data_IF_376624656346
#
_entry.id   IF_376624656346
#
_cell.length_a   1.000
_cell.length_b   1.000
_cell.length_c   1.000
_cell.angle_alpha   90.00
_cell.angle_beta   90.00
_cell.angle_gamma   90.00
#
_symmetry.space_group_name_H-M   'P 1'
#
loop_
_entity.id
_entity.type
_entity.pdbx_description
1 polymer ?
#
# COMPACT_ATOMS: atom_id res chain seq x y z
N UNK A 1 -13.81 11.34 -1.46
CA UNK A 1 -13.04 11.00 -2.18
C UNK A 1 -12.02 10.90 -2.54
N UNK A 2 -11.46 12.56 -3.13
CA UNK A 2 -10.48 12.76 -3.47
C UNK A 2 -8.85 12.21 -2.65
N UNK A 3 -9.52 12.67 -1.34
CA UNK A 3 -8.65 12.78 -0.17
C UNK A 3 -7.97 11.00 -0.16
N UNK A 4 -8.92 10.33 -0.21
CA UNK A 4 -9.22 8.56 -0.01
C UNK A 4 -8.31 7.93 -1.34
N UNK A 5 -8.83 8.69 -2.26
CA UNK A 5 -7.61 8.74 -3.63
C UNK A 5 -6.30 8.26 -3.30
N UNK A 6 -6.01 9.64 -2.87
CA UNK A 6 -4.52 9.92 -2.93
C UNK A 6 -3.41 9.57 -1.52
N UNK A 7 -4.28 9.05 -0.69
CA UNK A 7 -4.20 8.22 0.25
C UNK A 7 -3.62 6.54 0.47
N UNK A 8 -4.31 6.30 -0.42
CA UNK A 8 -4.25 4.99 -1.22
C UNK A 8 -3.22 4.45 -2.36
N UNK A 9 -2.76 5.60 -3.34
CA UNK A 9 -1.96 5.88 -4.00
C UNK A 9 -0.51 5.93 -3.20
N UNK A 10 -0.77 6.74 -2.17
CA UNK A 10 0.42 7.11 -1.36
C UNK A 10 0.92 5.59 -0.82
N UNK A 11 0.16 5.30 -0.08
CA UNK A 11 0.36 3.55 0.50
C UNK A 11 0.89 2.79 -0.23
N UNK A 12 0.53 2.76 -1.30
CA UNK A 12 1.14 1.41 -2.56
C UNK A 12 2.82 2.13 -2.82
N UNK A 13 2.79 3.56 -3.08
CA UNK A 13 4.03 4.00 -3.34
C UNK A 13 4.85 3.34 -2.10
N UNK A 14 4.97 3.86 -1.35
CA UNK A 14 4.80 3.87 0.73
C UNK A 14 5.49 2.13 0.64
N UNK A 15 4.95 1.22 0.00
CA UNK A 15 5.05 -0.37 0.68
C UNK A 15 5.83 -0.79 -0.70
N UNK A 16 5.58 -0.16 -2.29
CA UNK A 16 6.69 -0.69 -3.22
C UNK A 16 7.87 0.13 -2.70
N UNK A 17 8.22 0.98 -1.75
CA UNK A 17 9.68 1.26 -1.40
C UNK A 17 10.11 0.94 -0.37
N UNK A 18 9.52 0.44 0.57
CA UNK A 18 9.64 -0.49 2.23
C UNK A 18 9.94 -1.82 1.51
N UNK A 19 9.14 -2.36 0.57
CA UNK A 19 9.32 -3.89 -0.05
C UNK A 19 10.85 -3.71 -1.20
N UNK A 20 10.69 -3.06 -2.00
CA UNK A 20 12.31 -2.94 -2.78
C UNK A 20 13.51 -2.49 -2.22
N UNK A 21 13.48 -1.50 -1.17
CA UNK A 21 14.55 -1.45 -0.40
C UNK A 21 14.86 -2.28 0.32
N UNK A 22 14.03 -3.21 1.32
CA UNK A 22 14.19 -4.52 1.62
C UNK A 22 14.16 -5.76 1.07
N UNK A 23 13.83 -5.71 -0.08
CA UNK A 23 14.68 -6.55 -1.21
C UNK A 23 15.76 -6.78 -1.67
N UNK A 24 16.65 -5.30 -1.76
CA UNK A 24 18.06 -5.12 -2.21
C UNK A 24 19.03 -5.55 -0.85
N UNK A 25 18.81 -4.89 0.21
CA UNK A 25 19.39 -5.33 1.86
C UNK A 25 19.06 -6.79 1.74
N UNK A 26 18.28 -7.64 1.35
CA UNK A 26 18.26 -9.23 1.27
C UNK A 26 19.09 -9.71 -0.20
N UNK A 27 19.57 -8.79 -0.76
CA UNK A 27 20.38 -9.44 -1.95
C UNK A 27 19.36 -9.82 -3.08
N UNK A 28 18.25 -9.57 -3.29
CA UNK A 28 17.19 -9.63 -4.41
C UNK A 28 16.65 -8.43 -4.91
N UNK A 29 17.89 -8.15 -5.61
CA UNK A 29 18.07 -6.85 -6.73
C UNK A 29 17.29 -6.52 -7.03
N UNK A 30 16.44 -7.48 -8.42
CA UNK A 30 15.08 -7.85 -8.81
C UNK A 30 13.80 -7.46 -8.16
N UNK A 31 14.06 -7.66 -6.98
CA UNK A 31 12.77 -7.33 -5.96
C UNK A 31 12.71 -5.60 -6.23
N UNK A 32 13.57 -4.99 -6.31
CA UNK A 32 13.96 -3.93 -5.65
C UNK A 32 13.37 -3.01 -7.34
N UNK A 33 13.86 -3.77 -8.66
CA UNK A 33 13.55 -3.23 -10.00
C UNK A 33 12.38 -3.38 -10.23
N UNK A 34 11.99 -4.08 -9.55
CA UNK A 34 10.49 -4.52 -10.30
C UNK A 34 9.54 -3.20 -8.97
N UNK A 35 9.64 -3.67 -8.27
CA UNK A 35 9.01 -2.36 -7.14
C UNK A 35 9.16 -0.80 -7.61
N UNK A 36 10.50 -0.81 -8.02
CA UNK A 36 10.93 0.93 -8.52
C UNK A 36 10.11 1.17 -9.80
N UNK A 37 9.97 0.42 -10.60
CA UNK A 37 9.19 0.63 -11.87
C UNK A 37 7.82 0.65 -11.53
N UNK A 38 7.13 -0.02 -10.90
CA UNK A 38 5.65 0.13 -10.51
C UNK A 38 5.45 1.55 -9.55
N UNK A 39 6.38 1.29 -8.59
CA UNK A 39 6.50 2.76 -8.14
C UNK A 39 6.48 4.19 -8.53
N UNK A 40 7.37 4.05 -10.14
CA UNK A 40 7.25 5.03 -10.80
C UNK A 40 5.94 5.78 -11.50
N UNK A 41 5.15 4.42 -12.13
CA UNK A 41 3.90 4.44 -12.29
C UNK A 41 2.86 5.08 -11.33
N UNK A 42 3.24 4.94 -10.40
CA UNK A 42 2.55 5.73 -9.16
C UNK A 42 2.72 6.98 -8.36
N UNK A 43 3.73 7.20 -9.07
CA UNK A 43 4.84 8.62 -9.31
C UNK A 43 3.98 9.82 -10.48
N UNK A 44 4.11 8.73 -11.56
CA UNK A 44 3.80 9.67 -12.74
C UNK A 44 2.04 10.37 -12.35
N UNK A 45 1.56 9.24 -12.01
CA UNK A 45 -0.09 9.11 -11.46
C UNK A 45 -0.49 10.56 -10.66
N UNK A 46 0.24 10.69 -9.40
CA UNK A 46 0.49 11.69 -8.33
C UNK A 46 0.64 12.74 -8.80
N UNK A 47 1.73 12.89 -9.87
CA UNK A 47 2.72 14.21 -10.80
C UNK A 47 1.22 14.82 -11.48
N UNK A 48 0.13 13.64 -12.30
CA UNK A 48 -0.38 14.15 -13.48
C UNK A 48 -1.50 15.27 -12.32
N UNK A 49 -1.70 14.70 -11.15
CA UNK A 49 -2.92 14.81 -10.12
C UNK A 49 -2.31 15.80 -9.60
N UNK A 50 -1.52 15.96 -8.95
CA UNK A 50 -0.66 17.17 -7.95
C UNK A 50 0.45 18.46 -8.84
N UNK A 51 0.45 17.79 -9.38
CA UNK A 51 1.48 18.36 -10.14
C UNK A 51 3.16 18.47 -10.00
N UNK A 52 3.01 17.39 -8.70
CA UNK A 52 4.47 17.12 -7.87
C UNK A 52 4.41 15.12 -8.30
N UNK A 53 5.94 14.43 -7.99
CA UNK A 53 5.63 13.23 -8.02
C UNK A 53 6.12 12.89 -6.54
N UNK A 54 6.15 14.03 -5.53
CA UNK A 54 6.45 13.59 -4.20
C UNK A 54 6.71 15.01 -3.63
N UNK A 55 5.77 14.91 -2.10
CA UNK A 55 6.26 15.40 -0.78
C UNK A 55 4.98 16.81 -1.60
N UNK A 56 4.11 16.20 -2.14
CA UNK A 56 2.84 17.28 -2.30
C UNK A 56 1.87 17.61 -1.02
N UNK A 57 1.11 18.73 -1.17
CA UNK A 57 0.74 19.10 0.18
C UNK A 57 -0.95 19.34 -1.02
N UNK A 58 -1.24 18.41 -1.35
CA UNK A 58 -2.70 17.79 -2.16
C UNK A 58 -3.63 17.85 -1.03
N UNK A 59 -3.32 17.32 -0.20
CA UNK A 59 -4.74 16.91 1.01
C UNK A 59 -4.42 18.08 1.88
N UNK A 60 -5.83 19.36 2.31
CA UNK A 60 -5.42 20.13 3.05
C UNK A 60 -6.63 20.23 3.76
N UNK A 61 -6.30 20.62 4.84
CA UNK A 61 -7.84 21.25 5.64
C UNK A 61 -9.13 22.04 4.95
N UNK A 62 -9.87 21.11 5.07
CA UNK A 62 -11.56 21.53 4.19
C UNK A 62 -11.53 20.63 3.20
N UNK A 63 -10.16 20.39 2.47
CA UNK A 63 -10.51 19.29 1.04
C UNK A 63 -9.60 19.20 0.53
N UNK A 64 -9.36 19.45 -0.37
CA UNK A 64 -7.74 18.79 -1.82
C UNK A 64 -7.69 20.00 -2.40
N UNK A 65 -6.22 20.06 -2.90
CA UNK A 65 -5.64 21.71 -3.56
C UNK A 65 -6.64 21.92 -4.93
N UNK A 66 -6.49 20.87 -5.75
CA UNK A 66 -6.98 20.87 -6.86
C UNK A 66 -8.22 19.46 -6.97
N UNK A 67 -9.82 19.76 -8.01
CA UNK A 67 -9.93 18.55 -8.52
C UNK A 67 -8.79 17.87 -9.74
N UNK A 68 -9.93 16.29 -10.42
CA UNK A 68 -8.59 15.48 -11.12
C UNK A 68 -8.65 16.39 -12.40
N UNK A 69 -7.17 16.13 -13.02
CA UNK A 69 -7.34 16.68 -14.18
C UNK A 69 -8.98 15.80 -15.40
N UNK A 70 -9.01 16.76 -16.39
CA UNK A 70 -10.28 16.26 -17.44
C UNK A 70 -10.11 14.36 -17.46
N UNK A 71 -8.72 14.07 -17.73
CA UNK A 71 -8.43 12.67 -18.09
C UNK A 71 -8.10 11.87 -17.01
N UNK A 72 -8.26 12.64 -15.72
CA UNK A 72 -8.06 11.93 -14.49
C UNK A 72 -8.39 10.80 -14.33
N UNK A 73 -9.55 10.52 -14.81
CA UNK A 73 -10.38 9.07 -14.57
C UNK A 73 -9.80 7.59 -15.53
N UNK A 74 -9.26 8.58 -16.32
CA UNK A 74 -8.46 7.60 -17.62
C UNK A 74 -7.31 6.98 -17.04
N UNK A 75 -6.52 8.31 -16.53
CA UNK A 75 -5.35 7.85 -15.80
C UNK A 75 -4.99 6.87 -15.21
N UNK A 76 -6.11 7.08 -13.90
CA UNK A 76 -6.70 5.82 -12.98
C UNK A 76 -6.66 4.38 -13.20
N UNK A 77 -7.92 4.73 -14.12
CA UNK A 77 -7.90 3.29 -15.16
C UNK A 77 -6.69 2.48 -15.26
N UNK A 78 -6.15 3.58 -16.52
CA UNK A 78 -4.81 2.99 -16.66
C UNK A 78 -3.76 2.17 -15.59
N UNK A 79 -3.73 3.64 -14.26
CA UNK A 79 -2.61 2.89 -13.07
C UNK A 79 -3.01 1.84 -12.78
N UNK A 80 -4.67 1.39 -11.83
CA UNK A 80 -5.12 0.59 -11.77
C UNK A 80 -5.19 -1.24 -12.58
N UNK A 81 -5.04 -0.95 -13.92
CA UNK A 81 -4.99 -1.95 -14.65
C UNK A 81 -3.67 -2.34 -14.69
N UNK A 82 -2.58 -1.34 -14.23
CA UNK A 82 -1.29 -2.02 -14.18
C UNK A 82 -0.92 -2.58 -13.46
N UNK A 83 -1.23 -1.96 -12.28
CA UNK A 83 -0.83 -2.56 -10.34
C UNK A 83 -1.94 -4.11 -10.42
N UNK A 84 -3.16 -3.83 -11.09
CA UNK A 84 -3.56 -5.55 -10.81
C UNK A 84 -2.68 -6.74 -11.67
N UNK A 85 -2.06 -6.05 -12.85
CA UNK A 85 -1.17 -7.03 -13.78
C UNK A 85 0.05 -7.44 -13.05
N UNK A 86 0.42 -6.22 -12.45
CA UNK A 86 1.83 -6.36 -12.03
C UNK A 86 2.60 -6.58 -10.75
N UNK A 87 1.66 -6.04 -9.59
CA UNK A 87 1.40 -6.51 -8.02
C UNK A 87 2.40 -8.05 -7.94
N UNK A 88 1.38 -8.95 -8.79
CA UNK A 88 1.18 -10.27 -8.58
C UNK A 88 2.74 -10.54 -8.45
N UNK A 89 3.93 -10.16 -9.63
CA UNK A 89 4.92 -10.38 -10.35
C UNK A 89 5.73 -10.31 -8.71
N UNK A 90 5.80 -9.32 -7.41
CA UNK A 90 6.33 -9.00 -6.65
C UNK A 90 6.49 -10.48 -5.65
N UNK A 91 5.68 -10.68 -5.57
CA UNK A 91 4.94 -11.78 -4.85
C UNK A 91 5.96 -13.17 -5.49
N UNK A 92 6.02 -13.61 -6.68
CA UNK A 92 6.40 -14.41 -7.37
C UNK A 92 8.09 -14.48 -6.85
N UNK A 93 8.55 -13.17 -7.08
CA UNK A 93 10.12 -12.72 -6.89
C UNK A 93 10.08 -13.27 -5.04
N UNK A 94 9.81 -12.82 -4.45
CA UNK A 94 9.71 -12.88 -2.70
C UNK A 94 8.49 -14.29 -1.70
N UNK A 95 7.64 -14.16 -2.01
CA UNK A 95 6.56 -15.41 -1.34
C UNK A 95 6.91 -16.09 -1.89
N UNK A 96 7.30 -16.84 -2.76
CA UNK A 96 7.10 -18.05 -3.55
C UNK A 96 8.89 -18.43 -3.52
N UNK A 97 9.54 -17.47 -3.13
CA UNK A 97 10.98 -17.97 -3.35
C UNK A 97 11.61 -18.59 -1.94
N UNK A 98 11.62 -19.78 -1.78
CA UNK A 98 12.42 -20.42 -0.90
C UNK A 98 13.29 -19.89 -0.12
N UNK A 99 14.62 -19.08 -0.85
CA UNK A 99 15.45 -18.46 -0.28
C UNK A 99 15.48 -17.34 0.81
N UNK A 100 14.15 -16.11 -0.25
CA UNK A 100 14.13 -14.91 0.33
C UNK A 100 13.29 -15.43 1.67
N UNK A 101 12.12 -16.63 1.41
CA UNK A 101 11.36 -17.14 2.53
C UNK A 101 12.02 -17.24 4.20
N UNK A 102 13.23 -17.83 3.53
CA UNK A 102 13.91 -18.52 4.77
C UNK A 102 14.79 -17.23 5.55
N UNK A 103 15.03 -16.59 4.48
CA UNK A 103 16.28 -15.14 5.29
C UNK A 103 14.95 -14.55 6.34
N UNK A 104 13.78 -14.48 5.79
CA UNK A 104 12.62 -13.64 6.32
C UNK A 104 12.02 -14.35 8.16
N UNK A 105 11.71 -15.87 7.55
CA UNK A 105 10.95 -16.90 8.48
C UNK A 105 11.60 -16.82 9.65
N UNK A 106 11.11 -16.59 10.87
CA UNK A 106 11.80 -16.15 12.62
C UNK A 106 12.95 -15.43 12.63
N UNK A 107 12.70 -14.22 12.06
CA UNK A 107 13.50 -13.47 12.08
C UNK A 107 12.74 -12.09 12.93
N UNK A 108 13.70 -11.37 13.60
CA UNK A 108 13.27 -10.26 14.39
C UNK A 108 11.66 -10.66 14.48
N UNK A 109 11.28 -11.74 15.69
CA UNK A 109 9.95 -11.98 15.91
C UNK A 109 9.50 -10.87 16.84
N UNK A 110 8.67 -10.65 17.02
CA UNK A 110 7.71 -9.59 18.08
C UNK A 110 6.54 -10.04 18.44
N UNK A 111 6.14 -10.63 20.18
CA UNK A 111 4.97 -10.96 19.80
C UNK A 111 4.02 -9.49 20.69
N UNK A 112 2.35 -10.08 20.76
CA UNK A 112 1.71 -9.17 21.15
C UNK A 112 2.20 -8.19 22.61
N UNK A 113 2.75 -8.69 22.77
CA UNK A 113 2.94 -7.61 25.03
C UNK A 113 4.05 -7.11 24.29
N UNK A 114 5.06 -7.67 23.35
CA UNK A 114 6.25 -6.51 22.57
C UNK A 114 5.81 -5.65 22.15
N UNK A 115 5.29 -6.00 20.85
CA UNK A 115 4.27 -5.16 20.16
C UNK A 115 3.30 -3.81 21.63
N UNK A 116 2.74 -4.09 22.60
CA UNK A 116 1.85 -2.91 23.01
C UNK A 116 2.83 -2.49 23.77
N UNK A 117 4.45 -3.29 24.56
CA UNK A 117 4.88 -2.25 25.30
C UNK A 117 5.89 -1.53 24.55
N UNK A 118 6.00 -1.41 23.49
CA UNK A 118 6.65 -0.41 22.75
C UNK A 118 5.78 0.06 21.67
N UNK A 119 4.79 0.39 21.55
CA UNK A 119 3.47 0.88 20.98
C UNK A 119 3.82 0.67 19.33
N UNK A 120 4.21 -0.41 18.96
CA UNK A 120 4.29 -0.93 17.88
C UNK A 120 3.08 -0.79 16.86
N UNK A 121 2.87 -0.31 15.81
CA UNK A 121 1.57 -0.30 14.98
C UNK A 121 1.68 -0.85 13.52
N UNK A 122 0.97 -0.50 12.57
CA UNK A 122 0.83 -1.19 11.23
C UNK A 122 1.30 -2.45 11.19
N UNK A 123 2.24 -3.19 9.95
CA UNK A 123 2.00 -3.95 9.87
C UNK A 123 3.09 -4.88 11.00
N UNK A 124 3.89 -4.28 11.80
CA UNK A 124 4.55 -4.71 12.87
C UNK A 124 3.28 -5.91 13.94
N UNK A 125 2.61 -4.88 14.51
CA UNK A 125 1.41 -5.10 15.47
C UNK A 125 0.39 -6.27 14.34
N UNK A 126 -0.30 -6.00 13.41
CA UNK A 126 -0.58 -6.83 12.79
C UNK A 126 -0.04 -7.94 12.23
N UNK A 127 1.33 -8.77 11.87
CA UNK A 127 1.77 -9.49 12.28
C UNK A 127 1.62 -10.41 13.38
N UNK A 128 1.16 -10.05 14.39
CA UNK A 128 0.74 -10.88 15.72
C UNK A 128 -0.72 -11.40 15.92
N UNK A 129 -1.12 -11.12 14.54
CA UNK A 129 -2.64 -11.70 14.67
C UNK A 129 -3.55 -10.46 14.77
N UNK A 130 -3.22 -9.19 15.78
CA UNK A 130 -4.42 -8.29 16.07
C UNK A 130 -4.55 -7.63 15.10
N UNK A 131 -6.17 -7.06 14.73
CA UNK A 131 -6.58 -6.43 13.09
C UNK A 131 -6.79 -5.02 13.64
N UNK A 132 -5.66 -4.42 13.92
CA UNK A 132 -5.47 -2.87 14.63
C UNK A 132 -5.33 -2.07 13.43
N UNK A 133 -6.41 -1.43 12.65
CA UNK A 133 -6.03 -0.48 11.92
C UNK A 133 -7.57 0.66 11.74
N UNK A 134 -6.99 1.90 11.79
CA UNK A 134 -7.20 2.88 12.17
C UNK A 134 -8.51 3.33 10.98
N UNK A 135 -8.32 2.96 9.71
CA UNK A 135 -9.58 3.16 8.80
C UNK A 135 -10.43 2.14 9.06
N UNK A 136 -10.47 1.42 9.90
CA UNK A 136 -11.62 0.00 10.38
C UNK A 136 -11.81 0.99 11.42
N UNK A 137 -11.15 1.06 12.74
CA UNK A 137 -11.32 1.33 14.18
C UNK A 137 -11.90 2.59 14.57
N UNK A 138 -11.27 3.47 13.92
CA UNK A 138 -11.69 5.28 14.01
C UNK A 138 -11.63 5.60 12.34
N UNK A 139 -12.71 5.33 11.63
CA UNK A 139 -12.82 5.93 10.13
C UNK A 139 -12.83 7.24 10.43
N UNK A 140 -12.17 7.83 9.01
CA UNK A 140 -11.67 8.89 8.58
C UNK A 140 -12.03 9.31 7.52
N UNK A 141 -12.04 10.59 6.65
CA UNK A 141 -12.59 11.28 5.53
C UNK A 141 -12.89 10.55 4.58
N UNK A 142 -14.03 9.50 4.94
CA UNK A 142 -14.92 8.66 4.60
C UNK A 142 -14.90 7.34 4.01
N UNK A 143 -13.24 6.31 4.78
CA UNK A 143 -13.43 5.32 4.62
C UNK A 143 -14.19 4.33 5.06
N UNK A 144 -15.50 4.46 5.86
CA UNK A 144 -16.23 3.79 6.21
C UNK A 144 -17.19 3.65 4.87
N UNK A 145 -16.68 4.00 3.87
CA UNK A 145 -18.10 3.86 2.38
C UNK A 145 -17.38 2.74 1.72
N UNK A 146 -16.61 1.96 2.04
CA UNK A 146 -15.05 1.26 0.94
C UNK A 146 -14.94 -0.12 1.68
N UNK A 147 -15.11 -0.77 0.96
CA UNK A 147 -15.14 -2.27 1.07
C UNK A 147 -13.79 -2.61 1.44
N UNK A 148 -12.88 -3.21 2.27
CA UNK A 148 -11.67 -4.33 2.31
C UNK A 148 -11.22 -4.30 3.69
N UNK A 149 -10.39 -5.11 3.51
CA UNK A 149 -10.00 -6.11 4.88
C UNK A 149 -8.97 -5.75 5.27
N UNK A 150 -8.97 -6.12 6.72
CA UNK A 150 -7.45 -5.91 7.75
C UNK A 150 -6.81 -6.89 7.16
N UNK A 151 -5.62 -6.61 6.69
CA UNK A 151 -4.83 -7.64 6.75
C UNK A 151 -3.70 -7.79 7.72
N UNK A 152 -3.75 -9.55 8.18
CA UNK A 152 -3.23 -9.86 9.43
C UNK A 152 -2.54 -11.31 8.87
N UNK A 153 -1.21 -11.67 9.47
CA UNK A 153 -0.39 -12.39 9.87
C UNK A 153 -0.08 -12.77 11.60
N UNK A 154 -0.28 -14.55 11.36
CA UNK A 154 0.22 -15.47 13.05
C UNK A 154 1.73 -15.09 13.11
N UNK A 155 2.58 -14.97 12.43
CA UNK A 155 4.09 -15.00 12.29
C UNK A 155 4.87 -14.30 12.64
N UNK A 156 4.44 -13.90 13.44
CA UNK A 156 5.01 -12.25 14.48
C UNK A 156 6.63 -12.28 13.99
N UNK A 157 7.29 -12.14 12.75
CA UNK A 157 8.34 -12.15 12.33
C UNK A 157 8.42 -11.27 10.94
N UNK A 158 9.64 -11.21 10.35
CA UNK A 158 9.56 -10.78 9.43
C UNK A 158 8.47 -11.25 8.32
N UNK A 159 8.66 -11.91 7.95
CA UNK A 159 8.02 -12.87 7.01
C UNK A 159 6.45 -12.48 7.08
N UNK A 160 6.07 -12.18 7.58
CA UNK A 160 4.88 -12.19 8.11
C UNK A 160 4.29 -10.36 7.69
N UNK A 161 4.75 -9.74 8.28
CA UNK A 161 5.47 -8.14 8.02
C UNK A 161 5.33 -7.96 6.42
N UNK A 162 6.27 -8.59 6.22
CA UNK A 162 6.20 -9.18 4.20
C UNK A 162 4.69 -8.97 3.53
N UNK A 163 4.07 -10.43 4.21
CA UNK A 163 3.22 -10.42 3.46
C UNK A 163 1.73 -9.40 3.98
N UNK A 164 1.94 -8.97 5.05
CA UNK A 164 0.98 -8.15 5.14
C UNK A 164 1.33 -6.70 4.36
N UNK A 165 2.44 -6.35 3.99
CA UNK A 165 2.40 -5.46 2.69
C UNK A 165 2.41 -5.67 1.40
N UNK A 166 2.20 -6.69 1.47
CA UNK A 166 1.57 -7.13 0.15
C UNK A 166 0.56 -7.29 -0.20
N UNK A 167 -0.38 -7.83 0.82
CA UNK A 167 -1.34 -7.92 0.66
C UNK A 167 -2.55 -6.54 0.81
N UNK A 168 -1.93 -5.80 1.55
CA UNK A 168 -2.10 -4.23 2.09
C UNK A 168 -2.77 -3.56 0.66
N UNK A 169 -1.34 -3.55 -0.28
CA UNK A 169 -1.24 -3.17 -1.84
C UNK A 169 -2.39 -3.71 -2.29
N UNK A 170 -2.97 -4.69 -2.47
CA UNK A 170 -4.13 -5.46 -3.07
C UNK A 170 -5.33 -4.63 -2.56
N UNK A 171 -5.57 -4.27 -1.32
CA UNK A 171 -6.88 -3.91 -0.70
C UNK A 171 -6.25 -2.68 -1.04
N UNK A 172 -5.44 -1.90 -0.95
CA UNK A 172 -5.16 -0.47 -1.52
C UNK A 172 -6.04 -0.54 -2.97
N UNK A 173 -5.68 -1.37 -3.92
CA UNK A 173 -5.93 -1.43 -5.28
C UNK A 173 -7.52 -1.83 -4.88
N UNK A 174 -7.78 -2.23 -4.73
CA UNK A 174 -9.67 -2.68 -4.56
C UNK A 174 -10.37 -1.49 -3.52
N UNK A 175 -9.46 -0.81 -2.88
CA UNK A 175 -10.26 0.44 -2.57
C UNK A 175 -10.37 1.61 -3.24
N UNK A 176 -9.53 1.90 -4.07
CA UNK A 176 -8.86 2.76 -5.39
C UNK A 176 -10.23 2.73 -6.99
N UNK A 177 -10.47 1.08 -7.28
CA UNK A 177 -11.21 0.77 -7.82
C UNK A 177 -12.62 1.42 -7.22
N UNK A 178 -13.36 1.27 -6.26
CA UNK A 178 -14.42 1.81 -5.46
C UNK A 178 -14.21 3.32 -5.61
N UNK A 179 -13.26 3.72 -5.57
CA UNK A 179 -13.64 5.30 -5.09
C UNK A 179 -13.66 5.79 -6.70
N UNK A 180 -12.59 5.08 -7.77
CA UNK A 180 -13.09 5.04 -9.35
C UNK A 180 -14.36 5.25 -9.84
N UNK A 181 -15.27 4.07 -9.30
CA UNK A 181 -16.55 4.00 -9.82
C UNK A 181 -17.04 5.48 -8.86
N UNK A 182 -17.15 5.53 -7.62
CA UNK A 182 -18.01 6.50 -7.05
C UNK A 182 -17.50 8.00 -7.47
N UNK A 183 -16.27 8.23 -8.06
CA UNK A 183 -16.02 9.97 -8.68
C UNK A 183 -16.81 9.57 -10.00
N UNK A 184 -16.84 8.39 -11.09
CA UNK A 184 -17.23 8.39 -12.30
C UNK A 184 -18.95 8.90 -12.20
N UNK A 185 -19.52 8.16 -10.67
CA UNK A 185 -20.96 8.42 -10.27
C UNK A 185 -21.59 9.89 -10.66
N UNK A 186 -20.42 10.91 -9.68
CA UNK A 186 -20.52 11.99 -9.07
C UNK A 186 -20.14 13.04 -10.14
N UNK A 187 -19.63 12.84 -12.15
CA UNK A 187 -19.63 13.72 -13.02
C UNK A 187 -20.81 13.30 -13.50
#
# INVERSE_FOLDING_TARGET
QLRVLMMEVNRIASHLTGVGAGGLELGATSVQEVCLRERERVLDFTEAVTGLRMNNAYVRPGGVENDLPDDGLDLLDELLRQLRRNLPEIGQFTLQNPIFKNRLQNVARMDLSQCMMLNASGPVLRSTGYPWDLRRTEPYCGYENYEFDVCTASSMDAYGRWVIRLDEMDQSVRILEQVRDALASTK
#
